data_IF_877591564866
#
_entry.id   IF_877591564866
#
_cell.length_a   1.000
_cell.length_b   1.000
_cell.length_c   1.000
_cell.angle_alpha   90.00
_cell.angle_beta   90.00
_cell.angle_gamma   90.00
#
_symmetry.space_group_name_H-M   'P 1'
#
loop_
_entity.id
_entity.type
_entity.pdbx_description
1 polymer ?
#
# COMPACT_ATOMS: atom_id res chain seq x y z
N UNK A 1 14.96 -8.45 -16.51
CA UNK A 1 15.05 -8.76 -15.03
C UNK A 1 14.41 -7.41 -14.11
N UNK A 2 15.51 -6.07 -14.49
CA UNK A 2 15.25 -4.90 -13.69
C UNK A 2 14.05 -4.16 -13.93
N UNK A 3 13.35 -4.90 -14.95
CA UNK A 3 11.90 -4.21 -15.13
C UNK A 3 10.36 -4.95 -14.40
N UNK A 4 10.38 -5.78 -14.00
CA UNK A 4 9.47 -6.26 -12.77
C UNK A 4 10.44 -5.53 -11.67
N UNK A 5 11.13 -5.78 -11.19
CA UNK A 5 11.31 -5.05 -9.93
C UNK A 5 11.40 -3.41 -9.60
N UNK A 6 11.92 -3.08 -10.75
CA UNK A 6 11.83 -1.62 -10.40
C UNK A 6 10.00 -0.45 -10.98
N UNK A 7 9.30 -2.13 -11.52
CA UNK A 7 7.55 -1.60 -11.09
C UNK A 7 7.11 -2.12 -9.49
N UNK A 8 7.66 -2.74 -9.26
CA UNK A 8 7.15 -3.12 -7.86
C UNK A 8 7.52 -1.86 -6.88
N UNK A 9 9.05 -1.71 -6.99
CA UNK A 9 9.16 -0.16 -6.12
C UNK A 9 8.39 0.88 -6.72
N UNK A 10 8.27 1.45 -7.87
CA UNK A 10 7.61 1.92 -8.40
C UNK A 10 5.91 2.28 -7.71
N UNK A 11 5.44 1.04 -7.34
CA UNK A 11 4.22 1.05 -6.80
C UNK A 11 4.13 1.08 -5.21
N UNK A 12 5.40 0.85 -4.62
CA UNK A 12 5.20 0.92 -3.15
C UNK A 12 5.72 2.45 -2.94
N UNK A 13 6.63 3.28 -4.08
CA UNK A 13 6.75 4.50 -3.79
C UNK A 13 5.55 5.39 -3.81
N UNK A 14 4.71 4.62 -4.64
CA UNK A 14 3.43 5.40 -5.28
C UNK A 14 2.66 5.77 -3.85
N UNK A 15 2.45 4.52 -3.49
CA UNK A 15 1.58 4.27 -2.21
C UNK A 15 2.77 5.52 -0.86
N UNK A 16 3.54 5.22 -0.88
CA UNK A 16 4.51 5.72 0.15
C UNK A 16 3.97 7.93 -0.36
N UNK A 17 4.36 7.88 -1.43
CA UNK A 17 4.48 9.64 -1.62
C UNK A 17 2.51 9.96 -1.57
N UNK A 18 1.52 8.73 -1.47
CA UNK A 18 0.41 9.58 -1.67
C UNK A 18 0.01 9.45 -0.39
N UNK A 19 0.02 8.69 0.71
CA UNK A 19 0.10 8.46 2.06
C UNK A 19 1.14 10.24 2.31
N UNK A 20 1.97 10.23 2.31
CA UNK A 20 3.12 11.48 2.58
C UNK A 20 2.28 12.65 2.03
N UNK A 21 1.35 13.11 1.27
CA UNK A 21 0.77 14.31 0.30
C UNK A 21 -0.68 14.45 1.28
N UNK A 22 -1.68 13.13 1.72
CA UNK A 22 -2.71 13.04 2.57
C UNK A 22 -2.15 13.47 4.25
N UNK A 23 -1.36 13.18 4.54
CA UNK A 23 -0.44 12.98 6.35
C UNK A 23 0.21 13.49 6.63
N UNK A 24 0.87 14.16 5.46
CA UNK A 24 2.39 15.53 5.88
C UNK A 24 3.17 14.05 6.55
N UNK A 25 3.17 13.18 6.69
CA UNK A 25 4.06 12.02 7.59
C UNK A 25 4.39 10.65 6.66
N UNK A 26 5.66 10.16 6.89
CA UNK A 26 6.32 9.37 6.14
C UNK A 26 5.60 7.68 6.99
N UNK A 27 4.78 7.17 6.58
CA UNK A 27 4.51 6.02 7.15
C UNK A 27 5.49 4.78 6.73
N UNK A 28 6.10 4.33 8.26
CA UNK A 28 7.06 3.15 7.93
C UNK A 28 6.16 1.73 8.08
N UNK A 29 5.02 1.95 8.72
CA UNK A 29 4.07 0.65 8.66
C UNK A 29 3.83 0.46 7.42
N UNK A 30 4.09 1.03 6.07
CA UNK A 30 3.40 0.61 5.15
C UNK A 30 3.49 -0.87 4.42
N UNK A 31 5.27 -1.33 4.76
CA UNK A 31 5.43 -2.45 4.26
C UNK A 31 4.98 -3.51 4.40
N UNK A 32 5.28 -3.11 6.11
CA UNK A 32 4.64 -4.36 6.79
C UNK A 32 2.91 -4.44 7.01
N UNK A 33 2.00 -3.52 6.30
CA UNK A 33 0.57 -3.78 6.01
C UNK A 33 0.65 -4.21 4.45
N UNK A 34 1.69 -4.17 3.91
CA UNK A 34 1.24 -4.50 2.76
C UNK A 34 2.20 -6.43 2.64
N UNK A 35 2.85 -6.94 3.47
CA UNK A 35 3.23 -8.18 3.76
C UNK A 35 2.01 -8.72 4.70
N UNK A 36 1.80 -8.29 5.85
CA UNK A 36 0.50 -8.86 6.43
C UNK A 36 -1.01 -9.06 5.61
N UNK A 37 -0.96 -7.66 4.55
CA UNK A 37 -1.83 -8.33 3.52
C UNK A 37 -1.75 -9.56 3.06
N UNK A 38 -0.53 -9.87 1.78
CA UNK A 38 0.24 -10.64 1.33
C UNK A 38 -0.32 -12.36 1.89
N UNK A 39 0.30 -12.45 3.55
CA UNK A 39 -0.18 -13.54 4.05
C UNK A 39 -1.47 -14.09 4.16
N UNK A 40 -2.49 -12.91 4.64
CA UNK A 40 -3.79 -13.49 4.68
C UNK A 40 -4.23 -13.54 3.39
N UNK A 41 -3.75 -13.41 1.87
CA UNK A 41 -3.86 -13.98 0.86
C UNK A 41 -4.08 -14.81 0.63
N UNK A 42 -2.63 -15.14 0.33
CA UNK A 42 -1.61 -16.42 0.20
C UNK A 42 -2.19 -17.67 0.61
N UNK A 43 -1.75 -17.25 2.25
CA UNK A 43 -1.56 -18.51 3.03
C UNK A 43 -2.76 -18.56 3.82
N UNK A 44 -3.79 -17.89 4.18
CA UNK A 44 -5.05 -18.33 5.30
C UNK A 44 -6.13 -18.09 4.01
N UNK A 45 -6.13 -17.21 2.98
CA UNK A 45 -7.29 -18.06 2.00
C UNK A 45 -7.22 -18.53 0.97
N UNK A 46 -5.89 -18.41 0.14
CA UNK A 46 -5.94 -19.41 -1.21
C UNK A 46 -5.14 -20.97 -0.71
N UNK A 47 -3.98 -20.88 0.13
CA UNK A 47 -3.29 -22.16 0.84
C UNK A 47 -4.67 -22.94 1.76
N UNK A 48 -4.79 -22.32 2.65
CA UNK A 48 -5.71 -22.79 3.86
C UNK A 48 -6.94 -23.02 3.71
N UNK A 49 -7.59 -22.54 2.93
CA UNK A 49 -9.41 -22.61 2.58
C UNK A 49 -9.53 -22.21 1.27
N UNK A 50 -8.65 -22.59 0.13
CA UNK A 50 -8.67 -22.65 -1.13
C UNK A 50 -9.35 -22.07 -1.51
N UNK A 51 -9.03 -20.78 -1.62
CA UNK A 51 -10.12 -19.56 -1.94
C UNK A 51 -9.38 -19.44 -3.76
N UNK A 52 -10.16 -18.85 -4.43
CA UNK A 52 -9.34 -18.45 -5.84
C UNK A 52 -8.75 -17.03 -5.37
N UNK A 53 -7.34 -16.86 -6.44
CA UNK A 53 -6.43 -15.59 -6.18
C UNK A 53 -7.27 -14.14 -5.92
N UNK A 54 -7.90 -13.84 -7.13
CA UNK A 54 -8.41 -12.67 -7.30
C UNK A 54 -9.32 -12.39 -5.99
N UNK A 55 -10.12 -13.25 -5.55
CA UNK A 55 -11.41 -12.73 -3.86
C UNK A 55 -10.44 -13.18 -2.89
N UNK A 56 -9.21 -13.87 -3.17
CA UNK A 56 -8.48 -13.94 -1.87
C UNK A 56 -7.76 -12.72 -1.66
N UNK A 57 -7.11 -11.76 -2.72
CA UNK A 57 -6.36 -10.43 -2.96
C UNK A 57 -7.46 -9.52 -3.03
N UNK A 58 -8.34 -9.55 -3.10
CA UNK A 58 -9.22 -8.58 -2.76
C UNK A 58 -9.82 -8.39 -1.29
N UNK A 59 -10.11 -9.59 -0.75
CA UNK A 59 -10.19 -9.22 0.57
C UNK A 59 -9.32 -8.93 1.29
N UNK A 60 -8.19 -9.56 1.27
CA UNK A 60 -6.71 -9.35 2.03
C UNK A 60 -6.49 -7.60 1.76
N UNK A 61 -6.77 -6.85 0.26
CA UNK A 61 -7.00 -5.24 0.08
C UNK A 61 -7.71 -4.88 1.36
N UNK A 62 -8.86 -5.16 1.42
CA UNK A 62 -10.12 -4.53 2.44
C UNK A 62 -9.57 -5.02 3.37
N UNK A 63 -8.96 -5.78 3.99
CA UNK A 63 -8.80 -5.70 5.42
C UNK A 63 -7.57 -5.20 5.74
N UNK A 64 -6.50 -5.42 5.24
CA UNK A 64 -5.21 -4.07 5.16
C UNK A 64 -5.95 -2.58 5.15
N UNK A 65 -6.54 -2.23 4.63
CA UNK A 65 -7.13 -0.85 4.24
C UNK A 65 -8.37 -0.40 5.52
N UNK A 66 -8.81 -1.64 6.01
CA UNK A 66 -9.72 -1.41 7.51
C UNK A 66 -8.65 -1.44 8.32
N UNK A 67 -7.42 -1.93 8.70
CA UNK A 67 -6.34 -2.38 9.50
C UNK A 67 -5.67 -0.57 9.28
N UNK A 68 -5.26 -0.69 8.47
CA UNK A 68 -4.72 1.27 8.54
C UNK A 68 -6.02 2.37 9.02
N UNK A 69 -6.84 2.30 8.20
CA UNK A 69 -8.36 2.97 8.92
C UNK A 69 -7.98 2.82 10.61
N UNK A 70 -8.61 2.07 10.79
CA UNK A 70 -8.19 1.83 12.55
C UNK A 70 -6.87 2.60 12.97
N UNK A 71 -6.09 1.69 12.30
CA UNK A 71 -4.62 2.58 12.76
C UNK A 71 -4.77 4.24 13.00
N UNK A 72 -4.91 4.65 11.81
CA UNK A 72 -5.27 6.11 11.70
C UNK A 72 -6.60 6.72 12.55
N UNK A 73 -7.62 5.71 12.55
CA UNK A 73 -8.24 6.98 14.10
C UNK A 73 -7.81 6.23 15.24
N UNK A 74 -7.46 5.87 15.81
CA UNK A 74 -6.91 5.20 17.15
C UNK A 74 -5.74 5.74 17.66
N UNK A 75 -5.18 5.53 16.76
CA UNK A 75 -3.00 6.09 16.81
C UNK A 75 -3.32 7.26 16.65
N UNK A 76 -3.08 7.88 15.60
CA UNK A 76 -2.74 8.43 14.82
C UNK A 76 -3.14 10.01 15.28
N UNK A 77 -4.51 9.82 14.93
CA UNK A 77 -5.57 11.10 15.16
C UNK A 77 -5.64 11.36 16.86
N UNK A 78 -5.21 10.03 17.91
CA UNK A 78 -5.15 10.41 18.80
C UNK A 78 -3.65 11.33 19.60
N UNK A 79 -2.80 11.34 18.46
CA UNK A 79 -1.72 11.77 18.62
C UNK A 79 -1.62 13.36 17.69
N UNK A 80 -2.43 13.90 17.46
CA UNK A 80 -2.90 14.89 16.38
C UNK A 80 -2.21 15.89 16.62
N UNK A 81 -1.84 15.99 17.94
CA UNK A 81 -1.44 17.53 19.09
C UNK A 81 -0.16 16.84 19.16
N UNK A 82 0.56 15.99 18.83
CA UNK A 82 1.73 15.33 19.28
C UNK A 82 3.10 16.04 18.48
N UNK A 83 3.59 16.24 18.45
CA UNK A 83 5.34 16.39 17.13
C UNK A 83 5.23 15.05 16.61
N UNK A 84 5.65 15.63 15.31
CA UNK A 84 5.57 14.55 13.90
C UNK A 84 6.47 13.22 14.43
N UNK A 85 7.77 13.53 14.96
CA UNK A 85 8.55 12.33 15.49
C UNK A 85 7.90 11.29 16.10
N UNK A 86 6.66 12.20 17.19
CA UNK A 86 5.75 10.88 18.45
C UNK A 86 4.71 10.15 17.15
N UNK A 87 4.43 10.57 15.61
CA UNK A 87 3.85 9.72 15.40
C UNK A 87 4.50 9.28 13.93
N UNK A 88 5.68 9.39 13.47
CA UNK A 88 6.62 8.84 13.28
C UNK A 88 6.76 7.13 13.75
N UNK A 89 7.23 7.78 14.94
CA UNK A 89 7.43 6.70 16.16
C UNK A 89 6.49 5.59 16.38
N UNK A 90 5.37 5.82 16.46
CA UNK A 90 3.98 5.35 16.25
C UNK A 90 3.69 4.32 15.05
N UNK A 91 4.10 4.81 13.64
CA UNK A 91 4.30 3.91 12.66
C UNK A 91 5.19 2.74 12.68
N UNK A 92 6.46 3.19 13.03
CA UNK A 92 7.66 1.91 13.66
C UNK A 92 7.01 1.23 14.65
N UNK A 93 5.84 1.66 15.73
CA UNK A 93 5.64 0.96 16.36
C UNK A 93 4.68 -0.37 15.53
N UNK A 94 4.12 0.45 15.25
CA UNK A 94 3.15 -1.03 14.19
C UNK A 94 3.49 -1.60 13.13
N UNK A 95 4.73 -1.34 12.74
CA UNK A 95 5.75 -2.16 11.80
C UNK A 95 6.15 -3.29 12.24
N UNK A 96 6.34 -3.09 13.84
CA UNK A 96 7.08 -4.18 14.48
C UNK A 96 6.53 -5.07 15.40
N UNK A 97 4.87 -4.51 15.66
CA UNK A 97 3.71 -5.11 16.25
C UNK A 97 3.15 -6.63 15.02
N UNK A 98 2.95 -5.82 13.52
CA UNK A 98 2.77 -6.45 12.41
C UNK A 98 3.27 -7.39 11.98
N UNK A 99 5.05 -7.05 12.34
CA UNK A 99 6.06 -8.37 11.90
C UNK A 99 6.02 -9.32 12.88
N UNK A 100 5.24 -8.68 14.06
CA UNK A 100 5.78 -9.65 15.40
C UNK A 100 4.67 -11.06 15.19
N UNK A 101 3.66 -10.17 14.78
CA UNK A 101 2.30 -11.09 14.30
C UNK A 101 2.46 -11.88 13.57
N UNK A 102 3.40 -11.45 12.40
CA UNK A 102 3.58 -12.94 10.99
C UNK A 102 4.36 -13.73 11.71
N UNK A 103 5.39 -12.86 12.08
CA UNK A 103 6.48 -14.32 13.21
C UNK A 103 5.99 -15.08 13.50
N UNK A 104 4.98 -14.74 14.36
CA UNK A 104 3.96 -15.84 15.78
C UNK A 104 3.41 -16.73 14.92
N UNK A 105 2.41 -16.06 13.65
CA UNK A 105 1.47 -16.94 13.54
C UNK A 105 1.79 -17.53 12.21
N UNK A 106 3.05 -17.47 11.27
CA UNK A 106 3.44 -17.71 10.38
C UNK A 106 4.89 -18.39 10.34
N UNK A 107 5.66 -18.25 11.92
CA UNK A 107 6.85 -18.39 11.42
C UNK A 107 8.09 -17.48 10.89
N UNK A 108 9.08 -17.79 10.84
CA UNK A 108 10.40 -17.62 10.37
C UNK A 108 10.77 -18.14 9.03
N UNK A 109 9.91 -19.04 8.56
CA UNK A 109 9.92 -19.89 7.01
C UNK A 109 9.51 -19.10 5.92
N UNK A 110 10.60 -19.07 5.63
CA UNK A 110 10.06 -18.50 3.87
C UNK A 110 8.68 -19.11 3.12
N UNK A 111 7.53 -18.57 3.18
CA UNK A 111 6.42 -19.23 2.77
C UNK A 111 6.52 -19.55 0.82
N UNK A 112 6.53 -20.51 0.71
CA UNK A 112 6.35 -20.47 -1.16
C UNK A 112 4.80 -19.78 -1.46
N UNK A 113 5.36 -19.71 -2.25
CA UNK A 113 3.64 -19.27 -3.14
C UNK A 113 3.49 -19.25 -4.63
N UNK A 114 2.60 -19.85 -4.99
CA UNK A 114 2.35 -20.47 -6.23
C UNK A 114 2.33 -19.45 -6.80
N UNK A 115 2.89 -19.25 -8.15
CA UNK A 115 2.87 -18.35 -8.87
C UNK A 115 1.45 -18.26 -10.04
N UNK A 116 1.30 -17.17 -9.35
CA UNK A 116 -0.46 -16.65 -9.58
C UNK A 116 -0.53 -15.70 -10.70
N UNK A 117 0.00 -15.32 -11.57
CA UNK A 117 0.29 -14.94 -12.74
C UNK A 117 0.97 -15.75 -13.79
N UNK A 118 0.62 -15.72 -15.07
CA UNK A 118 0.70 -16.26 -16.00
C UNK A 118 2.31 -16.42 -16.38
N UNK A 119 3.27 -17.65 -16.40
CA UNK A 119 4.66 -17.38 -16.17
C UNK A 119 5.47 -17.80 -17.96
N UNK A 120 4.50 -17.64 -18.90
CA UNK A 120 4.91 -17.77 -20.25
C UNK A 120 5.76 -16.98 -20.47
N UNK A 121 6.74 -17.46 -21.35
CA UNK A 121 8.34 -17.27 -21.64
C UNK A 121 8.55 -16.60 -22.87
N UNK A 122 8.29 -15.16 -23.66
CA UNK A 122 8.10 -14.74 -24.33
C UNK A 122 9.99 -14.58 -24.94
N UNK A 123 10.16 -14.98 -26.19
CA UNK A 123 11.73 -14.62 -26.76
C UNK A 123 11.44 -13.74 -27.52
N UNK A 124 11.42 -12.37 -27.83
CA UNK A 124 11.95 -11.33 -28.38
C UNK A 124 13.11 -11.19 -29.04
N UNK A 125 14.00 -11.96 -30.21
CA UNK A 125 15.00 -11.00 -30.69
C UNK A 125 16.41 -11.79 -29.60
N UNK A 126 16.60 -12.69 -28.56
CA UNK A 126 17.17 -13.15 -27.98
C UNK A 126 17.17 -12.75 -26.55
N UNK A 127 15.93 -12.00 -26.23
CA UNK A 127 15.59 -11.39 -24.89
C UNK A 127 14.66 -12.24 -24.48
N UNK A 128 14.67 -12.73 -23.43
CA UNK A 128 13.64 -13.56 -23.06
C UNK A 128 13.22 -12.49 -21.51
N UNK A 129 11.54 -12.60 -21.98
CA UNK A 129 10.71 -11.66 -21.13
C UNK A 129 10.26 -12.96 -20.16
N UNK A 130 9.69 -13.04 -19.23
CA UNK A 130 8.66 -13.50 -18.17
C UNK A 130 7.35 -12.76 -18.52
N UNK A 131 6.24 -13.34 -18.85
CA UNK A 131 5.03 -12.51 -18.79
C UNK A 131 4.48 -12.01 -17.35
N UNK A 132 4.55 -12.40 -16.50
CA UNK A 132 4.54 -12.13 -14.60
C UNK A 132 4.93 -10.69 -14.79
N UNK A 133 6.44 -10.46 -15.81
CA UNK A 133 7.03 -9.26 -15.03
C UNK A 133 6.61 -7.93 -16.25
N UNK A 134 5.56 -8.44 -17.38
CA UNK A 134 5.34 -7.47 -18.43
C UNK A 134 3.54 -7.08 -17.76
N UNK A 135 3.20 -8.11 -16.96
CA UNK A 135 1.79 -7.72 -16.40
C UNK A 135 2.11 -6.87 -15.12
N UNK A 136 2.88 -6.59 -13.99
CA UNK A 136 3.19 -6.19 -13.24
C UNK A 136 3.66 -4.84 -13.44
N UNK A 137 4.46 -4.89 -14.93
CA UNK A 137 4.69 -3.44 -15.47
C UNK A 137 3.52 -2.59 -15.95
N UNK A 138 2.79 -3.21 -16.73
CA UNK A 138 0.97 -3.11 -17.21
C UNK A 138 0.04 -2.65 -15.96
N UNK A 139 0.21 -3.60 -14.79
CA UNK A 139 -0.53 -3.26 -13.67
C UNK A 139 0.08 -1.86 -12.84
N UNK A 140 1.19 -1.60 -12.87
CA UNK A 140 2.05 -0.35 -12.62
C UNK A 140 1.56 0.86 -13.26
N UNK A 141 1.68 0.69 -14.80
CA UNK A 141 1.46 1.75 -15.59
C UNK A 141 -0.23 2.06 -15.20
N UNK A 142 -0.96 0.91 -15.02
CA UNK A 142 -2.71 1.84 -15.24
C UNK A 142 -2.80 2.06 -13.37
N UNK A 143 -2.47 1.66 -12.58
CA UNK A 143 -2.50 2.06 -11.65
C UNK A 143 -2.25 3.54 -11.31
N UNK A 144 -0.69 4.34 -11.84
CA UNK A 144 0.20 4.88 -12.29
C UNK A 144 -1.01 6.42 -12.31
N UNK A 145 -1.32 5.85 -13.95
CA UNK A 145 -2.58 7.02 -14.86
C UNK A 145 -4.13 6.71 -13.79
N UNK A 146 -4.04 6.02 -13.21
CA UNK A 146 -5.55 5.88 -12.06
C UNK A 146 -5.40 6.62 -10.90
N UNK A 147 -3.99 6.81 -10.57
CA UNK A 147 -4.14 7.69 -9.37
C UNK A 147 -3.63 8.72 -9.92
N UNK A 148 -3.17 9.09 -10.46
CA UNK A 148 -2.93 10.10 -11.33
C UNK A 148 -4.30 11.22 -11.91
N UNK A 149 -4.85 10.58 -12.38
CA UNK A 149 -6.40 10.79 -12.90
C UNK A 149 -6.98 11.59 -11.64
N UNK A 150 -7.13 10.57 -10.48
CA UNK A 150 -7.58 10.79 -9.38
C UNK A 150 -7.37 12.01 -8.93
N UNK A 151 -5.89 11.83 -8.64
CA UNK A 151 -5.39 12.84 -7.89
C UNK A 151 -5.69 14.85 -8.67
N UNK A 152 -5.93 14.67 -9.95
CA UNK A 152 -6.15 15.07 -10.60
C UNK A 152 -7.58 16.11 -11.44
N UNK A 153 -8.46 15.18 -11.38
CA UNK A 153 -9.65 15.14 -11.93
C UNK A 153 -10.49 15.10 -10.11
N UNK A 154 -10.72 14.57 -8.88
CA UNK A 154 -11.50 14.09 -8.16
C UNK A 154 -11.08 15.78 -7.08
N UNK A 155 -12.53 16.04 -6.59
CA UNK A 155 -12.87 16.77 -5.41
C UNK A 155 -11.87 16.59 -4.16
N UNK A 156 -11.26 15.28 -4.07
CA UNK A 156 -10.41 14.72 -3.05
C UNK A 156 -9.22 14.82 -3.25
N UNK A 157 -8.57 14.21 -4.33
CA UNK A 157 -7.20 14.72 -4.93
C UNK A 157 -6.91 15.56 -5.14
N UNK A 158 -8.12 16.74 -5.44
CA UNK A 158 -7.46 18.19 -5.56
C UNK A 158 -7.21 18.73 -4.14
N UNK A 159 -8.02 18.51 -3.18
CA UNK A 159 -7.86 19.06 -1.66
C UNK A 159 -6.71 18.31 -1.14
N UNK A 160 -6.06 16.84 -1.70
CA UNK A 160 -5.02 16.35 -0.92
C UNK A 160 -3.93 17.44 -1.62
N UNK A 161 -3.91 17.20 -2.67
CA UNK A 161 -2.68 18.17 -3.37
C UNK A 161 -2.78 19.73 -2.55
N UNK A 162 -3.86 20.39 -2.54
CA UNK A 162 -4.10 21.18 -1.87
C UNK A 162 -3.23 21.88 -0.34
N UNK A 163 -3.63 20.47 0.01
CA UNK A 163 -3.67 20.48 1.67
C UNK A 163 -2.20 20.28 1.89
N UNK A 164 -1.35 19.31 0.75
CA UNK A 164 0.40 19.16 1.22
C UNK A 164 1.10 20.03 0.99
N UNK A 165 0.75 21.60 -0.14
CA UNK A 165 0.82 23.17 -0.28
C UNK A 165 0.89 23.92 0.71
N UNK A 166 -0.61 23.90 1.36
CA UNK A 166 -0.50 24.85 2.43
C UNK A 166 -1.54 24.26 3.42
N UNK A 167 -1.56 23.70 4.39
CA UNK A 167 -2.64 22.81 5.37
C UNK A 167 -3.54 24.15 5.66
N UNK A 168 -3.25 25.05 6.02
CA UNK A 168 -3.61 26.48 6.92
C UNK A 168 -4.68 26.85 5.62
N UNK A 169 -4.35 27.09 4.61
CA UNK A 169 -5.55 27.65 3.33
C UNK A 169 -6.67 26.90 3.22
N UNK A 170 -6.33 25.56 3.37
CA UNK A 170 -7.17 24.26 2.90
C UNK A 170 -8.17 24.51 4.50
N UNK A 171 -7.79 24.72 5.39
CA UNK A 171 -8.59 24.70 6.58
C UNK A 171 -9.54 26.05 5.96
N UNK A 172 -9.08 27.40 5.75
CA UNK A 172 -10.00 28.53 5.49
C UNK A 172 -11.04 27.93 5.00
N UNK A 173 -11.01 27.00 3.63
CA UNK A 173 -11.64 26.86 2.44
C UNK A 173 -12.85 25.40 3.53
N UNK A 174 -12.35 25.14 4.54
CA UNK A 174 -13.65 24.63 5.32
C UNK A 174 -13.25 23.06 4.88
N UNK A 175 -12.38 22.52 4.47
CA UNK A 175 -11.85 21.35 4.15
C UNK A 175 -10.89 20.95 5.53
N UNK A 176 -11.27 19.90 6.20
CA UNK A 176 -10.66 18.96 7.53
C UNK A 176 -9.44 18.50 7.00
N UNK A 177 -8.49 18.89 7.40
CA UNK A 177 -7.10 18.00 7.03
C UNK A 177 -7.11 16.17 7.53
N UNK A 178 -8.03 15.95 8.48
CA UNK A 178 -8.04 14.78 9.33
C UNK A 178 -9.25 13.75 8.29
N UNK A 179 -9.73 14.73 7.76
CA UNK A 179 -10.85 13.67 6.61
C UNK A 179 -10.44 13.39 5.68
N UNK A 180 -8.76 14.12 4.96
CA UNK A 180 -8.38 14.04 3.83
C UNK A 180 -7.28 12.83 3.84
N UNK A 181 -6.94 12.56 5.48
CA UNK A 181 -5.92 11.59 5.75
C UNK A 181 -6.17 10.27 6.10
N UNK A 182 -7.59 10.16 6.52
CA UNK A 182 -8.32 8.50 6.67
C UNK A 182 -8.41 8.31 4.95
#
# INVERSE_FOLDING_TARGET
IGLGAGATYALFAQGAVLIYRGSGLVNFAQGAIGTFAAYIAFVELQDDRGWGTWPAIAVAVVAAGLASLAFQALVLRALRHAAAIVRVIATIGLLGLLQAIVLKRYGAANQPVEPYLPDDIYDWGGITVQQERLTIVAITVVVTVALWAWTRYTRVGLAINASAQNERAVQTLGCSPDRLAA
#
